data_IF_679350658322
#
_entry.id   IF_679350658322
#
_cell.length_a   1.000
_cell.length_b   1.000
_cell.length_c   1.000
_cell.angle_alpha   90.00
_cell.angle_beta   90.00
_cell.angle_gamma   90.00
#
_symmetry.space_group_name_H-M   'P 1'
#
loop_
_entity.id
_entity.type
_entity.pdbx_description
1 polymer ?
#
# COMPACT_ATOMS: atom_id res chain seq x y z
N UNK A 1 -18.48 98.34 3.88
CA UNK A 1 -17.05 98.38 3.83
C UNK A 1 -16.61 98.09 2.60
N UNK A 2 -15.14 98.46 2.06
CA UNK A 2 -15.25 98.56 0.46
C UNK A 2 -13.94 97.33 0.54
N UNK A 3 -13.28 97.17 -1.23
CA UNK A 3 -11.92 97.16 -1.81
C UNK A 3 -12.20 95.92 -2.18
N UNK A 4 -11.84 95.69 -3.30
CA UNK A 4 -11.77 94.78 -4.23
C UNK A 4 -10.01 94.37 -4.29
N UNK A 5 -10.11 93.04 -3.87
CA UNK A 5 -8.75 93.05 -4.07
C UNK A 5 -8.17 91.90 -5.20
N UNK A 6 -7.42 92.63 -5.72
CA UNK A 6 -6.78 92.62 -7.70
C UNK A 6 -6.48 91.43 -7.73
N UNK A 7 -6.81 90.74 -9.02
CA UNK A 7 -5.64 89.88 -9.71
C UNK A 7 -5.09 90.36 -10.21
N UNK A 8 -3.75 89.83 -9.52
CA UNK A 8 -2.22 89.81 -10.13
C UNK A 8 -1.69 89.40 -11.11
N UNK A 9 -1.45 88.96 -12.81
CA UNK A 9 -1.03 88.60 -13.51
C UNK A 9 -0.24 88.01 -13.39
N UNK A 10 0.11 86.33 -14.41
CA UNK A 10 1.08 85.53 -13.86
C UNK A 10 2.05 86.13 -15.38
N UNK A 11 3.38 85.91 -14.78
CA UNK A 11 4.20 85.90 -15.89
C UNK A 11 5.80 86.80 -15.37
N UNK A 12 7.18 86.91 -16.03
CA UNK A 12 7.50 85.76 -16.79
C UNK A 12 8.61 84.72 -15.88
N UNK A 13 9.02 84.06 -16.81
CA UNK A 13 9.97 82.89 -17.01
C UNK A 13 11.61 83.75 -16.40
N UNK A 14 11.83 82.77 -15.32
CA UNK A 14 13.45 82.66 -14.94
C UNK A 14 13.56 81.78 -13.94
N UNK A 15 13.55 80.56 -14.31
CA UNK A 15 15.32 79.48 -14.49
C UNK A 15 16.19 79.51 -13.06
N UNK A 16 15.84 78.06 -13.28
CA UNK A 16 16.50 77.03 -11.77
C UNK A 16 16.95 75.70 -12.29
N UNK A 17 17.93 75.84 -13.00
CA UNK A 17 18.85 74.32 -12.88
C UNK A 17 18.69 73.29 -12.26
N UNK A 18 18.86 71.96 -13.09
CA UNK A 18 19.06 70.93 -12.54
C UNK A 18 18.37 69.42 -12.41
N UNK A 19 18.14 69.26 -13.73
CA UNK A 19 18.01 67.56 -14.57
C UNK A 19 19.15 66.95 -13.88
N UNK A 20 19.79 66.90 -12.79
CA UNK A 20 20.37 65.71 -12.02
C UNK A 20 19.41 63.95 -12.54
N UNK A 21 19.73 63.40 -13.52
CA UNK A 21 19.20 62.12 -13.86
C UNK A 21 19.34 60.90 -12.84
N UNK A 22 17.93 60.66 -12.37
CA UNK A 22 18.05 59.65 -11.14
C UNK A 22 18.89 58.16 -11.66
N UNK A 23 19.95 57.70 -10.67
CA UNK A 23 20.73 56.74 -10.98
C UNK A 23 19.73 55.58 -11.81
N UNK A 24 20.07 54.57 -12.50
CA UNK A 24 19.51 53.41 -13.07
C UNK A 24 19.07 52.37 -12.26
N UNK A 25 18.54 52.12 -11.33
CA UNK A 25 18.24 51.05 -10.48
C UNK A 25 18.23 49.53 -11.32
N UNK A 26 19.46 48.84 -11.86
CA UNK A 26 19.71 47.30 -12.48
C UNK A 26 18.64 46.67 -11.08
N UNK A 27 17.36 46.64 -11.32
CA UNK A 27 16.66 45.01 -10.90
C UNK A 27 17.57 43.92 -11.51
N UNK A 28 18.37 43.35 -10.31
CA UNK A 28 18.23 42.10 -10.54
C UNK A 28 16.79 41.13 -10.08
N UNK A 29 16.01 40.44 -11.65
CA UNK A 29 15.47 39.06 -11.36
C UNK A 29 16.20 38.16 -10.62
N UNK A 30 16.23 37.55 -9.39
CA UNK A 30 16.50 36.79 -8.83
C UNK A 30 15.65 35.51 -9.43
N UNK A 31 16.01 34.73 -10.39
CA UNK A 31 15.37 32.90 -10.12
C UNK A 31 14.90 32.65 -8.95
N UNK A 32 13.80 32.56 -8.45
CA UNK A 32 13.82 31.69 -7.70
C UNK A 32 14.45 30.01 -7.72
N UNK A 33 15.38 29.94 -6.60
CA UNK A 33 16.15 28.40 -7.01
C UNK A 33 15.02 27.54 -7.06
N UNK A 34 15.27 26.37 -7.92
CA UNK A 34 14.86 25.86 -8.10
C UNK A 34 13.64 24.81 -7.14
N UNK A 35 12.64 24.82 -6.52
CA UNK A 35 11.90 24.57 -5.58
C UNK A 35 11.62 23.20 -6.44
N UNK A 36 11.38 22.72 -7.41
CA UNK A 36 11.52 21.48 -8.24
C UNK A 36 12.73 20.32 -7.74
N UNK A 37 13.95 20.48 -7.11
CA UNK A 37 14.98 20.06 -7.01
C UNK A 37 14.22 18.84 -5.18
N UNK A 38 14.22 19.89 -4.74
CA UNK A 38 14.26 19.22 -3.02
C UNK A 38 12.55 17.83 -3.16
N UNK A 39 11.65 18.38 -4.26
CA UNK A 39 10.46 17.17 -4.44
C UNK A 39 10.93 15.58 -4.75
N UNK A 40 11.79 15.90 -5.09
CA UNK A 40 12.42 14.54 -5.83
C UNK A 40 13.05 13.41 -5.24
N UNK A 41 13.17 14.35 -4.22
CA UNK A 41 14.42 12.96 -3.35
C UNK A 41 13.72 12.76 -1.99
N UNK A 42 12.59 13.14 -1.72
CA UNK A 42 11.65 13.08 -0.88
C UNK A 42 10.44 12.27 -0.85
N UNK A 43 9.99 12.58 -2.48
CA UNK A 43 8.84 11.39 -2.88
C UNK A 43 8.74 9.93 -2.56
N UNK A 44 10.01 9.67 -3.83
CA UNK A 44 10.43 8.52 -3.91
C UNK A 44 10.90 7.79 -2.20
N UNK A 45 10.95 8.55 -0.59
CA UNK A 45 11.45 8.15 0.53
C UNK A 45 9.48 7.60 0.69
N UNK A 46 8.68 8.60 0.81
CA UNK A 46 7.36 8.33 1.46
C UNK A 46 6.78 7.32 0.15
N UNK A 47 6.41 7.04 -1.04
CA UNK A 47 5.80 5.97 -1.47
C UNK A 47 7.00 4.71 -1.30
N UNK A 48 7.79 4.68 -1.55
CA UNK A 48 8.87 3.66 -0.92
C UNK A 48 8.39 2.95 0.68
N UNK A 49 8.48 3.55 1.54
CA UNK A 49 8.01 3.72 3.06
C UNK A 49 6.57 2.90 3.09
N UNK A 50 5.35 3.72 2.18
CA UNK A 50 3.99 3.27 2.03
C UNK A 50 4.21 2.13 1.53
N UNK A 51 5.19 1.93 0.41
CA UNK A 51 4.65 0.10 0.06
C UNK A 51 5.33 -0.50 0.72
N UNK A 52 6.55 -0.51 1.43
CA UNK A 52 7.61 -1.21 2.41
C UNK A 52 6.06 -1.94 3.07
N UNK A 53 5.78 -0.07 4.05
CA UNK A 53 4.60 -0.46 5.02
C UNK A 53 3.50 -1.42 4.89
N UNK A 54 2.80 -1.49 3.83
CA UNK A 54 2.00 -2.35 2.79
C UNK A 54 2.59 -3.72 2.46
N UNK A 55 3.67 -3.91 2.03
CA UNK A 55 4.59 -5.67 2.43
C UNK A 55 4.56 -5.67 3.44
N UNK A 56 4.92 -5.09 4.34
CA UNK A 56 5.25 -5.28 5.80
C UNK A 56 3.86 -5.94 6.84
N UNK A 57 2.76 -5.20 6.45
CA UNK A 57 1.59 -5.20 6.55
C UNK A 57 0.88 -6.06 5.83
N UNK A 58 0.92 -6.55 4.76
CA UNK A 58 0.87 -8.42 4.34
C UNK A 58 0.75 -8.81 5.45
N UNK A 59 0.05 -9.56 6.27
CA UNK A 59 0.77 -10.75 6.74
C UNK A 59 1.93 -11.67 5.90
N UNK A 60 2.77 -11.93 5.88
CA UNK A 60 3.63 -13.00 5.34
C UNK A 60 2.59 -14.04 6.23
N UNK A 61 2.01 -14.66 5.46
CA UNK A 61 0.39 -16.11 5.60
C UNK A 61 1.72 -17.00 5.74
N UNK A 62 2.44 -16.87 7.49
CA UNK A 62 2.74 -17.42 8.33
C UNK A 62 2.20 -18.77 8.32
N UNK A 63 2.65 -19.59 7.13
CA UNK A 63 2.69 -20.89 6.38
C UNK A 63 3.13 -21.68 8.10
N UNK A 64 1.88 -22.19 8.35
CA UNK A 64 2.24 -23.02 10.34
C UNK A 64 3.54 -23.58 10.09
N UNK A 65 3.81 -23.36 11.66
CA UNK A 65 5.09 -23.85 11.76
C UNK A 65 4.63 -25.45 11.86
N UNK A 66 5.31 -25.87 10.91
CA UNK A 66 5.29 -27.49 10.76
C UNK A 66 6.78 -28.16 11.89
N UNK A 67 5.81 -28.01 13.22
CA UNK A 67 6.14 -28.70 13.99
C UNK A 67 6.22 -30.26 13.31
N UNK A 68 7.01 -31.39 13.27
CA UNK A 68 7.32 -32.52 12.63
C UNK A 68 6.10 -33.30 13.20
N UNK A 69 5.39 -33.37 11.85
CA UNK A 69 3.99 -34.14 11.76
C UNK A 69 4.78 -35.65 12.30
N UNK A 70 4.54 -35.96 13.31
CA UNK A 70 5.05 -37.32 14.41
C UNK A 70 4.62 -37.93 13.56
N UNK A 71 5.09 -39.21 12.96
CA UNK A 71 4.06 -40.30 11.74
C UNK A 71 4.08 -41.52 12.63
N UNK A 72 3.84 -42.02 13.83
CA UNK A 72 3.23 -42.92 14.20
C UNK A 72 2.44 -43.49 14.44
N UNK A 73 1.76 -44.34 13.51
CA UNK A 73 0.39 -44.61 14.07
C UNK A 73 0.41 -46.24 14.50
N UNK A 74 -0.35 -46.43 14.76
CA UNK A 74 -1.09 -48.01 14.66
C UNK A 74 -1.40 -47.90 13.06
N UNK A 75 -1.38 -49.67 12.77
CA UNK A 75 -1.41 -50.40 11.46
C UNK A 75 -3.67 -50.72 11.75
N UNK A 76 -3.83 -50.44 12.79
CA UNK A 76 -5.39 -50.91 13.21
C UNK A 76 -6.42 -50.00 12.25
N UNK A 77 -7.56 -50.97 11.45
CA UNK A 77 -8.26 -50.30 10.23
C UNK A 77 -9.13 -50.08 10.75
N UNK A 78 -9.45 -49.07 11.08
CA UNK A 78 -11.07 -48.17 11.94
C UNK A 78 -10.93 -46.89 10.97
N UNK A 79 -11.55 -47.06 9.69
CA UNK A 79 -11.58 -46.25 8.60
C UNK A 79 -12.61 -44.80 8.71
N UNK A 80 -12.38 -43.60 8.26
CA UNK A 80 -13.06 -42.23 8.51
C UNK A 80 -12.70 -41.32 7.63
N UNK A 81 -13.62 -40.71 7.44
CA UNK A 81 -13.81 -40.06 6.01
C UNK A 81 -13.20 -38.38 6.38
N UNK A 82 -12.74 -38.02 5.46
CA UNK A 82 -12.23 -36.51 5.82
C UNK A 82 -13.07 -35.49 4.88
N UNK A 83 -12.78 -34.12 4.91
CA UNK A 83 -13.50 -33.06 4.34
C UNK A 83 -12.82 -32.82 3.08
N UNK A 84 -11.96 -33.81 2.67
CA UNK A 84 -11.30 -33.94 1.46
C UNK A 84 -11.56 -34.70 0.81
N UNK A 85 -12.58 -35.57 1.36
CA UNK A 85 -13.05 -36.48 0.69
C UNK A 85 -12.40 -38.01 0.41
N UNK A 86 -11.46 -37.96 0.91
CA UNK A 86 -10.53 -39.27 1.21
C UNK A 86 -10.73 -39.90 2.10
N UNK A 87 -10.75 -41.07 2.37
CA UNK A 87 -10.82 -42.36 3.44
C UNK A 87 -9.33 -42.09 4.17
N UNK A 88 -9.47 -42.27 5.29
CA UNK A 88 -7.75 -42.30 6.28
C UNK A 88 -8.23 -43.85 7.13
N UNK A 89 -7.21 -44.45 6.73
CA UNK A 89 -7.05 -46.29 7.83
C UNK A 89 -7.59 -46.28 9.02
N UNK A 90 -7.69 -45.04 9.64
CA UNK A 90 -7.58 -44.69 11.55
C UNK A 90 -7.38 -43.09 11.35
N UNK A 91 -8.33 -42.62 12.51
CA UNK A 91 -8.26 -41.43 12.76
C UNK A 91 -6.86 -41.06 12.90
N UNK A 92 -5.75 -41.43 13.56
CA UNK A 92 -4.18 -41.25 13.62
C UNK A 92 -3.77 -40.77 12.20
N UNK A 93 -4.21 -41.44 11.28
CA UNK A 93 -3.61 -41.02 9.63
C UNK A 93 -4.42 -39.67 9.38
N UNK A 94 -5.73 -39.68 9.80
CA UNK A 94 -6.65 -38.18 8.90
C UNK A 94 -5.36 -37.10 9.96
N UNK A 95 -5.63 -37.32 11.40
CA UNK A 95 -4.43 -36.13 11.94
C UNK A 95 -3.34 -36.11 11.52
N UNK A 96 -2.57 -36.88 10.94
CA UNK A 96 -1.66 -37.00 10.31
C UNK A 96 -1.29 -36.24 8.94
N UNK A 97 -2.63 -36.17 8.12
CA UNK A 97 -3.21 -35.79 7.10
C UNK A 97 -4.03 -34.12 7.35
N UNK A 98 -4.36 -33.73 8.85
CA UNK A 98 -4.59 -32.10 8.88
C UNK A 98 -3.23 -31.64 9.66
N UNK A 99 -2.40 -32.40 9.99
CA UNK A 99 -0.95 -31.83 10.58
C UNK A 99 -0.18 -31.16 9.35
N UNK A 100 -0.52 -31.70 8.25
CA UNK A 100 0.02 -31.58 7.01
C UNK A 100 -0.57 -30.53 6.10
N UNK A 101 -1.95 -30.26 6.13
CA UNK A 101 -3.21 -29.84 5.65
C UNK A 101 -4.06 -28.96 6.73
N UNK A 102 -4.24 -27.99 7.23
CA UNK A 102 -5.16 -27.92 8.09
C UNK A 102 -6.86 -27.82 7.63
N UNK A 103 -6.97 -28.04 6.47
CA UNK A 103 -7.59 -28.16 5.97
C UNK A 103 -8.61 -29.41 5.89
N UNK A 104 -7.87 -30.72 5.83
CA UNK A 104 -8.01 -31.92 6.31
C UNK A 104 -8.87 -32.12 8.03
N UNK A 105 -9.84 -31.95 7.88
CA UNK A 105 -10.74 -32.62 8.96
C UNK A 105 -11.80 -33.97 8.90
N UNK A 106 -11.94 -33.98 10.48
CA UNK A 106 -13.01 -35.68 10.33
C UNK A 106 -14.50 -34.63 9.86
N UNK A 107 -15.08 -35.80 8.57
CA UNK A 107 -16.04 -35.16 8.04
C UNK A 107 -16.99 -36.16 8.79
N UNK A 108 -16.86 -37.90 8.54
CA UNK A 108 -17.77 -38.71 9.27
C UNK A 108 -16.84 -40.09 9.72
N UNK A 109 -17.38 -40.87 9.75
CA UNK A 109 -16.29 -42.16 10.89
C UNK A 109 -17.20 -43.33 9.63
N UNK A 110 -15.65 -44.09 9.38
CA UNK A 110 -16.53 -44.80 7.76
C UNK A 110 -15.61 -44.20 6.95
N UNK A 111 -15.76 -45.29 5.86
CA UNK A 111 -15.04 -44.95 4.71
C UNK A 111 -15.88 -43.66 3.45
N UNK A 112 -15.59 -42.92 2.81
CA UNK A 112 -16.20 -41.97 2.37
C UNK A 112 -16.72 -42.93 1.20
N UNK A 113 -18.29 -42.70 0.89
CA UNK A 113 -18.62 -42.77 -0.19
C UNK A 113 -18.25 -42.30 -1.56
N UNK A 114 -16.96 -42.78 -2.28
CA UNK A 114 -16.83 -42.56 -3.36
C UNK A 114 -18.04 -43.28 -4.57
N UNK A 115 -19.10 -42.23 -4.75
CA UNK A 115 -19.83 -42.66 -5.83
C UNK A 115 -19.24 -43.67 -6.73
N UNK A 116 -19.60 -44.79 -6.63
CA UNK A 116 -19.30 -45.87 -7.53
C UNK A 116 -19.11 -45.51 -8.91
N UNK A 117 -18.25 -45.06 -9.54
CA UNK A 117 -17.56 -45.39 -11.00
C UNK A 117 -16.96 -46.52 -11.89
N UNK A 118 -17.35 -47.64 -10.95
CA UNK A 118 -17.30 -49.01 -11.27
C UNK A 118 -18.79 -50.08 -10.85
N UNK A 119 -19.42 -49.98 -11.24
CA UNK A 119 -20.65 -50.57 -11.40
C UNK A 119 -21.53 -50.31 -12.94
N UNK A 120 -20.71 -50.21 -13.54
CA UNK A 120 -21.30 -51.34 -15.17
C UNK A 120 -19.94 -51.42 -15.84
N UNK A 121 -19.39 -52.40 -14.64
CA UNK A 121 -19.80 -54.19 -15.87
C UNK A 121 -19.79 -55.50 -14.65
N UNK A 122 -21.06 -55.40 -14.52
CA UNK A 122 -21.95 -56.50 -14.89
C UNK A 122 -22.27 -56.93 -16.27
N UNK A 123 -21.11 -58.18 -17.24
CA UNK A 123 -21.49 -58.29 -18.20
C UNK A 123 -21.31 -59.86 -17.64
#
# INVERSE_FOLDING_TARGET
TPVSHHQETVNPRQSLSGYSQPPSVTVRRQSPPSVTIMTAVVVPLTATALLVALLLLLPAKMAADSEECQSSCSEDYTPVCGTDGETYANLCRLELAHCLDPNTDLDYSGECDRGNKDSNESN
#
